data_IF_983508661796
#
_entry.id   IF_983508661796
#
_cell.length_a   1.000
_cell.length_b   1.000
_cell.length_c   1.000
_cell.angle_alpha   90.00
_cell.angle_beta   90.00
_cell.angle_gamma   90.00
#
_symmetry.space_group_name_H-M   'P 1'
#
loop_
_entity.id
_entity.type
_entity.pdbx_description
1 polymer ?
#
# COMPACT_ATOMS: atom_id res chain seq x y z
N UNK A 1 7.17 8.71 -9.19
CA UNK A 1 8.22 9.01 -9.56
C UNK A 1 8.86 10.45 -9.36
N UNK A 2 9.85 10.44 -9.49
CA UNK A 2 10.89 11.99 -9.07
C UNK A 2 11.42 12.06 -10.34
N UNK A 3 10.86 13.34 -11.25
CA UNK A 3 10.70 13.84 -11.64
C UNK A 3 11.95 14.40 -12.56
N UNK A 4 12.89 15.14 -11.31
CA UNK A 4 14.09 15.43 -11.16
C UNK A 4 15.22 14.66 -11.64
N UNK A 5 15.62 12.90 -10.96
CA UNK A 5 16.18 12.21 -11.29
C UNK A 5 16.17 10.73 -11.75
N UNK A 6 14.49 10.95 -12.20
CA UNK A 6 13.76 9.51 -13.29
C UNK A 6 14.00 8.67 -12.51
N UNK A 7 14.03 8.69 -10.95
CA UNK A 7 13.83 7.11 -10.46
C UNK A 7 12.65 7.03 -10.05
N UNK A 8 12.19 6.23 -10.02
CA UNK A 8 10.64 5.61 -9.50
C UNK A 8 10.55 4.57 -8.67
N UNK A 9 9.48 4.36 -7.55
CA UNK A 9 9.47 3.21 -7.09
C UNK A 9 7.90 2.36 -7.62
N UNK A 10 7.69 1.17 -7.43
CA UNK A 10 6.56 0.47 -7.57
C UNK A 10 5.31 -0.19 -6.21
N UNK A 11 4.40 0.60 -6.08
CA UNK A 11 3.88 -0.04 -5.17
C UNK A 11 2.58 -0.80 -5.45
N UNK A 12 2.75 -1.51 -4.47
CA UNK A 12 1.68 -3.14 -4.59
C UNK A 12 1.66 -3.83 -5.94
N UNK A 13 2.97 -4.10 -6.63
CA UNK A 13 2.79 -4.74 -7.99
C UNK A 13 2.23 -6.37 -7.75
N UNK A 14 0.74 -6.30 -7.52
CA UNK A 14 -0.36 -8.00 -6.98
C UNK A 14 -0.11 -8.69 -8.24
N UNK A 15 0.43 -8.59 -9.53
CA UNK A 15 0.13 -9.20 -10.53
C UNK A 15 0.09 -8.61 -11.43
N UNK A 16 0.13 -9.74 -12.95
CA UNK A 16 0.32 -9.02 -14.64
C UNK A 16 1.50 -8.03 -14.39
N UNK A 17 2.96 -8.82 -14.13
CA UNK A 17 4.45 -8.24 -14.00
C UNK A 17 4.61 -7.40 -15.06
N UNK A 18 4.33 -8.66 -16.70
CA UNK A 18 5.19 -8.20 -17.93
C UNK A 18 4.06 -6.66 -18.42
N UNK A 19 3.12 -6.09 -17.65
CA UNK A 19 2.59 -4.86 -17.99
C UNK A 19 2.79 -4.17 -17.38
N UNK A 20 3.63 -4.47 -15.93
CA UNK A 20 4.10 -3.05 -14.88
C UNK A 20 5.22 -3.01 -15.48
N UNK A 21 6.16 -3.93 -16.15
CA UNK A 21 7.25 -3.70 -16.86
C UNK A 21 7.19 -2.78 -17.55
N UNK A 22 6.16 -3.53 -18.87
CA UNK A 22 5.74 -2.14 -19.93
C UNK A 22 5.51 -1.07 -19.88
N UNK A 23 5.14 -0.49 -18.83
CA UNK A 23 4.38 0.51 -18.33
C UNK A 23 5.23 1.69 -17.82
N UNK A 24 6.23 0.74 -16.84
CA UNK A 24 7.57 1.09 -16.81
C UNK A 24 8.42 1.78 -17.81
N UNK A 25 8.23 0.86 -18.37
CA UNK A 25 9.58 1.10 -20.14
C UNK A 25 9.04 2.14 -20.85
N UNK A 26 7.21 2.86 -21.12
CA UNK A 26 7.19 3.74 -21.64
C UNK A 26 7.23 4.87 -21.28
N UNK A 27 7.33 5.25 -19.51
CA UNK A 27 7.68 6.26 -18.48
C UNK A 27 9.34 7.00 -18.54
N UNK A 28 10.15 5.54 -19.04
CA UNK A 28 11.62 6.01 -19.01
C UNK A 28 12.23 6.45 -17.62
N UNK A 29 11.98 5.77 -16.92
CA UNK A 29 11.98 5.57 -15.27
C UNK A 29 13.10 4.33 -14.65
N UNK A 30 13.51 4.90 -13.72
CA UNK A 30 14.34 3.87 -13.42
C UNK A 30 13.78 3.25 -12.05
N UNK A 31 13.51 1.75 -12.12
CA UNK A 31 12.61 1.75 -10.69
C UNK A 31 13.79 1.55 -9.73
N UNK A 32 13.91 1.78 -8.52
CA UNK A 32 14.42 2.07 -7.09
C UNK A 32 14.21 1.16 -6.30
N UNK A 33 13.35 0.93 -5.98
CA UNK A 33 12.31 0.35 -4.69
C UNK A 33 11.05 -0.79 -5.29
N UNK A 34 10.70 -1.82 -4.95
CA UNK A 34 8.90 -2.09 -4.67
C UNK A 34 8.78 -1.89 -3.40
N UNK A 35 7.40 -1.05 -3.11
CA UNK A 35 6.93 -1.09 -1.86
C UNK A 35 5.82 -1.47 -1.81
N UNK A 36 5.62 -2.20 -0.84
CA UNK A 36 4.40 -2.73 -0.23
C UNK A 36 3.73 -2.33 0.82
N UNK A 37 2.37 -2.04 0.56
CA UNK A 37 1.00 -1.62 1.76
C UNK A 37 0.95 -2.78 2.83
N UNK A 38 0.68 -4.01 2.27
CA UNK A 38 0.27 -4.69 3.20
C UNK A 38 0.17 -6.52 2.28
N UNK A 39 0.43 -7.62 2.70
CA UNK A 39 0.66 -8.90 2.16
C UNK A 39 -0.24 -9.51 1.78
N UNK A 40 -1.81 -8.97 1.26
CA UNK A 40 -2.24 -9.65 0.32
C UNK A 40 -1.51 -9.72 -1.08
N UNK A 41 -2.38 -11.46 -2.00
CA UNK A 41 -1.91 -11.48 -3.12
C UNK A 41 -1.84 -10.47 -3.93
N UNK A 42 -3.07 -9.96 -4.03
CA UNK A 42 -3.50 -9.03 -5.19
C UNK A 42 -2.77 -7.55 -5.11
N UNK A 43 -1.70 -7.30 -4.26
CA UNK A 43 -0.74 -6.14 -3.70
C UNK A 43 0.50 -6.73 -3.96
N UNK A 44 1.11 -7.87 -3.53
CA UNK A 44 2.63 -8.25 -3.43
C UNK A 44 2.51 -9.53 -4.31
N UNK A 45 1.76 -10.17 -4.32
CA UNK A 45 1.90 -11.84 -5.38
C UNK A 45 3.02 -11.07 -6.84
N UNK A 46 3.12 -10.06 -7.15
CA UNK A 46 4.25 -10.01 -8.18
C UNK A 46 5.17 -9.08 -7.92
N UNK A 47 5.40 -8.75 -6.67
CA UNK A 47 6.65 -8.30 -5.91
C UNK A 47 7.68 -8.83 -6.25
N UNK A 48 8.10 -9.71 -5.96
CA UNK A 48 9.45 -10.75 -5.75
C UNK A 48 10.31 -10.90 -7.13
N UNK A 49 8.98 -11.11 -8.33
CA UNK A 49 9.23 -11.12 -9.72
C UNK A 49 9.51 -9.92 -10.22
N UNK A 50 8.85 -8.60 -10.18
CA UNK A 50 9.57 -7.47 -10.70
C UNK A 50 10.67 -7.18 -9.77
N UNK A 51 10.65 -7.47 -8.50
CA UNK A 51 12.20 -6.92 -7.76
C UNK A 51 13.35 -7.80 -8.23
N UNK A 52 13.48 -8.98 -8.69
CA UNK A 52 14.28 -9.60 -9.04
C UNK A 52 14.53 -8.77 -10.54
N UNK A 53 13.00 -8.82 -11.00
CA UNK A 53 13.50 -8.22 -12.64
C UNK A 53 14.22 -6.97 -13.04
N UNK A 54 14.13 -6.24 -12.16
CA UNK A 54 15.10 -4.96 -11.85
C UNK A 54 16.26 -4.51 -10.74
N UNK A 55 16.19 -6.08 -10.27
CA UNK A 55 17.36 -5.92 -9.11
C UNK A 55 17.31 -4.82 -8.06
N UNK A 56 16.46 -4.59 -7.69
CA UNK A 56 15.64 -3.87 -6.88
C UNK A 56 15.19 -3.92 -5.08
N UNK A 57 15.17 -3.69 -4.23
CA UNK A 57 14.86 -4.51 -2.64
C UNK A 57 13.57 -4.10 -2.82
N UNK A 58 12.47 -4.81 -1.89
CA UNK A 58 11.30 -4.91 -1.30
C UNK A 58 11.26 -4.39 -0.33
N UNK A 59 10.77 -3.24 -0.11
CA UNK A 59 10.48 -2.47 1.37
C UNK A 59 8.96 -2.66 1.68
N UNK A 60 8.10 -2.76 2.92
CA UNK A 60 7.49 -3.08 3.58
C UNK A 60 7.01 -4.39 3.41
N UNK A 61 5.75 -4.42 4.09
CA UNK A 61 4.79 -4.03 4.47
C UNK A 61 5.39 -3.83 5.96
N UNK A 62 4.52 -3.85 7.23
CA UNK A 62 4.93 -4.09 8.51
C UNK A 62 5.39 -5.53 8.71
N UNK A 63 6.22 -5.97 9.89
CA UNK A 63 6.56 -7.27 10.06
C UNK A 63 5.29 -8.19 10.12
N UNK A 64 4.15 -7.38 10.88
CA UNK A 64 3.05 -8.47 11.56
C UNK A 64 2.48 -9.21 10.03
N UNK A 65 2.57 -8.71 9.03
CA UNK A 65 2.10 -9.39 7.77
C UNK A 65 2.64 -10.51 7.21
N UNK A 66 3.74 -10.81 7.88
CA UNK A 66 5.15 -11.76 7.49
C UNK A 66 3.94 -12.98 7.35
N UNK A 67 3.15 -13.67 8.02
CA UNK A 67 2.43 -14.44 7.66
C UNK A 67 1.36 -14.39 6.13
N UNK A 68 1.10 -13.23 6.09
CA UNK A 68 0.32 -13.20 4.64
C UNK A 68 0.90 -13.52 3.63
N UNK A 69 2.64 -13.23 3.60
CA UNK A 69 3.59 -13.28 2.62
C UNK A 69 3.83 -14.42 2.76
N UNK A 70 4.22 -15.34 3.86
CA UNK A 70 4.48 -16.76 3.32
C UNK A 70 3.39 -17.70 3.31
N UNK A 71 2.38 -16.94 2.83
CA UNK A 71 1.02 -17.81 2.59
C UNK A 71 0.43 -17.55 0.97
N UNK A 72 1.65 -16.91 0.28
CA UNK A 72 1.18 -16.31 -0.93
C UNK A 72 1.33 -17.28 -2.24
N UNK A 73 2.12 -18.69 -1.72
CA UNK A 73 2.16 -19.77 -2.69
C UNK A 73 0.78 -20.81 -2.80
N UNK A 74 0.19 -20.95 -1.91
CA UNK A 74 -0.88 -21.53 -1.40
C UNK A 74 -2.03 -20.92 -2.37
N UNK A 75 -2.41 -19.24 -1.70
CA UNK A 75 -3.18 -18.29 -2.27
C UNK A 75 -3.28 -18.31 -3.33
N UNK A 76 -2.42 -17.78 -4.44
CA UNK A 76 -2.28 -18.32 -5.73
C UNK A 76 -2.93 -19.28 -6.38
N UNK A 77 -2.24 -20.40 -5.77
CA UNK A 77 -2.46 -21.81 -6.33
C UNK A 77 -4.39 -21.90 -6.24
N UNK A 78 -4.87 -21.62 -4.77
CA UNK A 78 -6.20 -21.32 -4.51
C UNK A 78 -7.08 -20.81 -5.75
N UNK A 79 -6.74 -19.45 -5.76
CA UNK A 79 -7.24 -19.03 -6.73
C UNK A 79 -7.03 -18.90 -8.17
N UNK A 80 -6.21 -19.18 -8.43
CA UNK A 80 -5.99 -19.91 -10.11
C UNK A 80 -5.41 -18.44 -10.82
N UNK A 81 -4.34 -17.90 -9.67
CA UNK A 81 -3.41 -16.45 -9.94
C UNK A 81 -2.07 -17.12 -10.38
N UNK A 82 -1.60 -16.51 -11.09
CA UNK A 82 -0.14 -17.09 -11.67
C UNK A 82 0.70 -17.41 -10.36
N UNK A 83 1.90 -18.62 -10.46
CA UNK A 83 3.25 -18.54 -9.36
C UNK A 83 3.39 -17.36 -8.58
N UNK A 84 2.69 -17.15 -6.95
CA UNK A 84 3.01 -16.13 -6.91
C UNK A 84 4.03 -16.90 -5.63
N UNK A 85 5.55 -16.40 -5.71
CA UNK A 85 6.23 -17.00 -4.89
C UNK A 85 6.64 -16.06 -3.29
N UNK A 86 6.30 -17.10 -2.08
CA UNK A 86 6.82 -16.19 -0.66
C UNK A 86 8.45 -15.79 -0.75
N UNK A 87 8.52 -14.48 0.33
CA UNK A 87 9.56 -14.08 0.46
C UNK A 87 9.84 -13.18 1.79
N UNK A 88 10.84 -12.65 1.89
CA UNK A 88 10.93 -11.60 2.52
C UNK A 88 11.56 -10.52 2.35
N UNK A 89 10.94 -9.14 3.07
CA UNK A 89 11.26 -7.87 2.46
C UNK A 89 12.59 -7.65 2.58
N UNK A 90 13.26 -7.09 1.87
CA UNK A 90 14.95 -6.67 2.93
C UNK A 90 14.89 -4.91 3.71
N UNK A 91 13.50 -4.53 3.55
CA UNK A 91 13.24 -3.48 4.82
C UNK A 91 11.68 -4.33 5.39
N UNK A 92 11.34 -4.63 6.43
CA UNK A 92 9.89 -4.13 7.32
C UNK A 92 10.24 -2.70 7.60
N UNK A 93 8.94 -2.24 7.51
CA UNK A 93 8.82 -0.86 7.55
C UNK A 93 7.75 -0.81 8.92
N UNK A 94 8.03 0.06 9.61
CA UNK A 94 7.82 0.69 11.04
C UNK A 94 6.51 2.14 10.99
N UNK A 95 6.11 2.19 11.63
CA UNK A 95 5.27 3.66 11.94
C UNK A 95 6.40 4.73 12.25
N UNK A 96 6.41 6.11 11.30
CA UNK A 96 7.05 6.78 11.35
C UNK A 96 8.82 6.73 10.67
N UNK A 97 8.63 5.56 10.14
CA UNK A 97 9.97 5.13 8.95
C UNK A 97 9.35 6.34 7.90
N UNK A 98 10.65 6.98 7.12
CA UNK A 98 10.50 7.21 5.38
C UNK A 98 10.93 6.42 4.43
N UNK A 99 10.66 6.41 2.80
CA UNK A 99 11.19 5.78 1.98
C UNK A 99 11.25 6.71 1.51
N UNK A 100 12.63 7.30 0.76
CA UNK A 100 13.78 7.94 -0.36
C UNK A 100 13.63 6.98 -1.78
N UNK A 101 13.46 8.23 -2.85
CA UNK A 101 13.94 7.78 -3.93
C UNK A 101 14.45 9.00 -4.51
N UNK A 102 15.29 9.02 -5.59
CA UNK A 102 15.69 10.53 -5.54
C UNK A 102 15.54 11.52 -4.94
N UNK A 103 14.95 12.63 -4.96
CA UNK A 103 14.46 13.61 -4.32
C UNK A 103 13.62 13.60 -4.07
N UNK A 104 12.16 12.23 -3.65
CA UNK A 104 11.10 12.51 -3.23
C UNK A 104 11.38 11.55 -1.99
N UNK A 105 10.65 11.71 -1.05
CA UNK A 105 9.97 10.90 0.31
C UNK A 105 8.68 10.65 0.60
N UNK A 106 8.92 9.71 0.76
CA UNK A 106 7.11 9.06 1.23
C UNK A 106 7.09 8.68 2.88
N UNK A 107 6.36 9.29 3.77
CA UNK A 107 6.51 8.88 5.20
C UNK A 107 5.38 7.78 5.04
N UNK A 108 5.82 7.10 6.08
CA UNK A 108 5.02 5.77 6.47
C UNK A 108 4.43 5.84 7.88
N UNK A 109 3.11 5.24 7.67
CA UNK A 109 2.38 5.09 8.97
C UNK A 109 1.68 3.89 9.24
N UNK A 110 1.74 3.44 10.04
CA UNK A 110 1.45 1.97 10.37
C UNK A 110 -0.37 1.92 10.57
N UNK A 111 -0.81 1.28 9.93
CA UNK A 111 -2.44 1.63 9.41
C UNK A 111 -3.31 -0.01 10.28
N UNK A 112 -3.04 -0.60 11.10
CA UNK A 112 -3.77 -1.98 10.97
C UNK A 112 -5.05 -1.71 10.95
N UNK A 113 -5.81 -2.98 10.72
CA UNK A 113 -7.19 -3.40 10.90
C UNK A 113 -7.90 -4.34 9.32
N UNK A 114 -7.49 -3.92 8.03
CA UNK A 114 -7.74 -5.16 7.17
C UNK A 114 -6.54 -6.04 7.36
N UNK A 115 -5.46 -5.74 7.56
CA UNK A 115 -4.32 -6.90 8.06
C UNK A 115 -3.40 -6.35 8.94
N UNK A 116 -2.81 -6.81 9.75
CA UNK A 116 -2.27 -6.28 11.55
C UNK A 116 -0.74 -5.45 10.90
N UNK A 117 -0.43 -6.06 9.64
CA UNK A 117 0.79 -5.01 9.39
C UNK A 117 0.87 -4.01 7.99
N UNK A 118 -0.56 -4.01 7.66
CA UNK A 118 -0.53 -2.53 7.07
C UNK A 118 -0.35 -1.15 6.97
N UNK A 119 0.25 -0.70 6.01
CA UNK A 119 1.21 0.39 6.06
C UNK A 119 0.58 1.70 4.81
N UNK A 120 0.22 2.81 5.21
CA UNK A 120 0.34 3.64 4.28
C UNK A 120 1.53 4.41 3.97
N UNK A 121 1.49 5.07 2.84
CA UNK A 121 2.65 5.66 1.98
C UNK A 121 2.30 7.16 2.01
N UNK A 122 2.98 9.01 2.57
CA UNK A 122 2.24 10.07 2.46
C UNK A 122 3.46 10.45 1.65
N UNK A 123 2.95 11.24 0.68
CA UNK A 123 3.86 12.43 -0.14
C UNK A 123 3.23 13.73 0.23
N UNK A 124 4.13 14.32 1.61
CA UNK A 124 4.03 15.69 2.34
C UNK A 124 3.76 16.79 1.24
N UNK A 125 4.60 16.46 0.43
CA UNK A 125 4.91 17.57 -1.04
C UNK A 125 3.55 17.60 -2.06
N UNK A 126 3.88 16.01 -2.37
CA UNK A 126 2.82 16.40 -3.58
C UNK A 126 1.65 16.23 -2.42
N UNK A 127 0.99 16.32 -1.61
CA UNK A 127 -0.34 16.08 -0.79
C UNK A 127 -1.00 15.12 -1.59
N UNK A 128 -0.32 13.77 -1.53
CA UNK A 128 -0.77 12.25 -2.05
C UNK A 128 -0.95 11.15 -1.19
N UNK A 129 -1.95 10.64 -0.82
CA UNK A 129 -1.24 9.17 0.04
C UNK A 129 -1.52 8.36 -0.73
N UNK A 130 -0.93 7.04 -0.78
CA UNK A 130 -0.75 5.40 -1.08
C UNK A 130 -1.45 4.76 -0.55
N UNK A 131 -2.68 4.30 -0.37
CA UNK A 131 -3.58 3.96 1.36
C UNK A 131 -3.69 2.29 1.59
N UNK A 132 -3.51 1.56 -0.06
CA UNK A 132 -4.06 0.46 -0.55
C UNK A 132 -5.36 0.09 0.22
N UNK A 133 -5.88 -0.84 1.06
CA UNK A 133 -7.30 -1.13 1.42
C UNK A 133 -7.37 -0.89 2.91
N UNK A 134 -6.70 0.38 3.01
CA UNK A 134 -7.44 1.06 4.50
C UNK A 134 -8.30 1.73 4.30
N UNK A 135 -8.64 2.46 3.44
CA UNK A 135 -9.38 3.44 2.82
C UNK A 135 -10.08 3.48 1.29
N UNK A 136 -11.35 3.49 0.77
CA UNK A 136 -11.46 3.22 -0.22
C UNK A 136 -12.88 4.41 -0.43
N UNK A 137 -12.76 5.57 -1.73
CA UNK A 137 -13.94 6.14 -1.94
C UNK A 137 -15.41 5.73 -1.00
N UNK A 138 -16.27 6.36 -0.71
CA UNK A 138 -16.88 5.78 0.48
C UNK A 138 -17.05 4.41 1.15
N UNK A 139 -16.10 3.99 1.18
CA UNK A 139 -16.20 2.62 2.23
C UNK A 139 -14.70 2.28 2.83
N UNK A 140 -14.16 1.44 3.47
CA UNK A 140 -13.43 0.97 4.05
C UNK A 140 -12.72 -0.58 3.84
N UNK A 141 -11.41 -0.66 4.14
CA UNK A 141 -11.10 -2.37 3.95
C UNK A 141 -12.10 -3.08 4.82
N UNK A 142 -11.98 -4.43 4.41
CA UNK A 142 -12.71 -5.88 4.98
C UNK A 142 -11.78 -6.43 6.07
N UNK A 143 -12.39 -6.18 7.31
CA UNK A 143 -11.86 -6.76 8.80
C UNK A 143 -12.10 -8.42 9.03
N UNK A 144 -12.63 -8.77 8.69
CA UNK A 144 -13.11 -10.14 8.28
C UNK A 144 -11.92 -11.48 7.94
N UNK A 145 -10.72 -11.18 7.69
CA UNK A 145 -9.77 -11.65 7.54
C UNK A 145 -9.36 -12.26 8.71
N UNK A 146 -8.20 -13.36 8.88
CA UNK A 146 -7.16 -13.93 9.90
C UNK A 146 -6.59 -12.96 10.41
N UNK A 147 -7.01 -11.93 11.68
CA UNK A 147 -6.41 -10.80 12.25
C UNK A 147 -6.75 -9.97 11.77
N UNK A 148 -7.80 -9.63 11.41
CA UNK A 148 -8.40 -8.45 10.69
C UNK A 148 -9.10 -8.18 11.72
N UNK A 149 -9.17 -6.32 12.07
CA UNK A 149 -10.25 -5.88 12.97
C UNK A 149 -10.71 -4.54 12.72
N UNK A 150 -12.09 -4.22 13.22
CA UNK A 150 -12.84 -3.39 12.64
C UNK A 150 -12.33 -1.95 13.77
N UNK A 151 -12.27 -2.09 14.78
CA UNK A 151 -11.64 -0.78 15.64
C UNK A 151 -10.50 -0.53 15.19
N UNK A 152 -9.51 -1.46 14.86
CA UNK A 152 -8.21 -1.08 14.69
C UNK A 152 -8.11 -0.56 13.54
N UNK A 153 -8.45 -0.84 12.31
CA UNK A 153 -9.15 0.20 10.90
C UNK A 153 -9.61 1.16 10.91
N UNK A 154 -10.72 1.84 12.01
CA UNK A 154 -11.09 3.11 12.27
C UNK A 154 -10.55 4.15 13.08
N UNK A 155 -9.82 3.48 14.14
CA UNK A 155 -8.50 3.83 14.52
C UNK A 155 -7.73 4.51 13.98
N UNK A 156 -7.06 3.79 12.67
CA UNK A 156 -6.32 3.72 11.87
C UNK A 156 -6.38 5.22 11.16
N UNK A 157 -7.85 4.60 10.67
CA UNK A 157 -8.20 6.13 9.38
C UNK A 157 -8.26 7.63 10.53
N UNK A 158 -8.52 7.61 11.25
CA UNK A 158 -9.39 8.43 12.09
C UNK A 158 -8.10 9.50 13.19
N UNK A 159 -7.26 8.70 13.52
CA UNK A 159 -5.83 9.23 14.07
C UNK A 159 -4.72 9.25 13.54
N UNK A 160 -4.70 8.51 12.11
CA UNK A 160 -3.51 8.34 11.59
C UNK A 160 -3.68 9.47 10.09
N UNK A 161 -4.99 8.90 9.34
CA UNK A 161 -5.02 9.68 8.07
C UNK A 161 -5.78 11.50 8.41
N UNK A 162 -7.18 11.31 9.23
CA UNK A 162 -7.27 12.57 9.14
C UNK A 162 -6.31 13.75 9.43
N UNK A 163 -5.61 13.31 10.28
CA UNK A 163 -4.39 14.62 10.78
C UNK A 163 -3.75 14.68 9.73
N UNK A 164 -3.03 14.32 8.71
CA UNK A 164 -2.75 14.34 7.28
C UNK A 164 -3.59 16.02 6.52
N UNK A 165 -4.56 15.90 6.46
CA UNK A 165 -5.24 17.34 6.34
C UNK A 165 -6.38 16.69 5.01
N UNK A 166 -7.37 17.40 4.95
CA UNK A 166 -8.52 17.59 4.09
C UNK A 166 -8.10 17.44 2.59
N UNK A 167 -6.80 18.38 2.31
CA UNK A 167 -6.65 18.24 0.93
C UNK A 167 -6.10 17.13 0.57
N UNK A 168 -5.49 16.27 1.12
CA UNK A 168 -4.48 15.35 0.99
C UNK A 168 -5.61 14.23 -0.35
N UNK A 169 -5.02 14.45 -1.42
CA UNK A 169 -5.62 12.98 -2.02
C UNK A 169 -5.17 11.79 -1.51
N UNK A 170 -5.99 10.65 -2.00
CA UNK A 170 -5.94 8.93 -1.81
C UNK A 170 -5.84 8.63 -3.03
N UNK A 171 -4.71 7.27 -3.21
CA UNK A 171 -4.78 6.53 -4.51
C UNK A 171 -5.81 5.08 -3.70
N UNK A 172 -6.39 4.36 -3.51
CA UNK A 172 -7.07 3.38 -3.16
C UNK A 172 -6.27 2.14 -3.45
N UNK A 173 -6.34 0.50 -2.94
CA UNK A 173 -5.74 -0.54 -3.82
C UNK A 173 -7.13 -0.45 -4.75
N UNK A 174 -8.08 -0.12 -4.42
CA UNK A 174 -9.43 -0.65 -5.55
C UNK A 174 -10.13 0.90 -5.56
N UNK A 175 -10.77 0.54 -6.27
CA UNK A 175 -11.68 1.70 -6.95
C UNK A 175 -11.06 3.23 -7.35
N UNK A 176 -11.73 4.37 -7.18
CA UNK A 176 -11.38 5.89 -7.64
C UNK A 176 -10.96 6.34 -6.54
N UNK A 177 -9.90 7.03 -7.06
CA UNK A 177 -9.58 7.97 -5.94
C UNK A 177 -10.41 8.90 -5.43
N UNK A 178 -10.09 9.36 -4.19
CA UNK A 178 -10.83 10.72 -3.56
C UNK A 178 -9.98 11.80 -2.44
N UNK A 179 -10.56 12.18 -1.14
CA UNK A 179 -9.57 12.93 -0.63
C UNK A 179 -9.62 12.87 1.02
N UNK A 180 -9.20 12.71 1.41
CA UNK A 180 -9.30 12.60 3.30
C UNK A 180 -10.19 13.62 4.12
N UNK A 181 -10.14 14.73 3.27
CA UNK A 181 -11.77 15.69 3.63
C UNK A 181 -13.09 15.69 3.14
N UNK A 182 -13.02 14.60 1.83
CA UNK A 182 -14.28 13.68 1.48
C UNK A 182 -14.91 12.82 2.54
N UNK A 183 -13.87 11.98 2.28
CA UNK A 183 -14.42 10.56 2.97
C UNK A 183 -14.29 10.90 4.38
N UNK A 184 -14.13 11.80 5.24
CA UNK A 184 -14.14 12.54 6.72
C UNK A 184 -15.76 13.22 6.89
N UNK A 185 -16.42 13.33 5.97
CA UNK A 185 -17.14 14.35 5.41
C UNK A 185 -18.60 12.87 5.22
N UNK A 186 -18.38 12.26 4.88
CA UNK A 186 -19.31 11.64 3.83
C UNK A 186 -19.11 9.99 3.95
N UNK A 187 -17.84 9.49 4.60
CA UNK A 187 -17.91 7.77 4.77
C UNK A 187 -18.69 7.53 5.27
N UNK A 188 -19.86 6.55 5.33
CA UNK A 188 -20.73 6.09 6.43
C UNK A 188 -19.87 4.99 7.14
N UNK A 189 -18.35 4.63 7.32
CA UNK A 189 -17.86 4.18 8.37
C UNK A 189 -17.05 4.91 9.30
N UNK A 190 -16.54 5.83 8.93
CA UNK A 190 -15.13 6.36 9.11
C UNK A 190 -15.39 8.49 9.60
N UNK A 191 -16.77 8.90 8.82
CA UNK A 191 -16.81 10.24 9.01
C UNK A 191 -17.12 10.88 10.07
N UNK A 192 -16.73 11.92 10.29
CA UNK A 192 -16.42 12.96 12.13
C UNK A 192 -17.59 12.67 12.71
N UNK A 193 -19.13 12.08 11.90
CA UNK A 193 -20.55 12.02 12.73
C UNK A 193 -20.80 10.84 12.92
N UNK A 194 -19.81 9.86 12.83
CA UNK A 194 -19.42 8.47 13.30
C UNK A 194 -18.98 8.21 14.50
N UNK A 195 -19.32 7.81 15.65
CA UNK A 195 -18.74 7.58 16.42
C UNK A 195 -18.05 6.26 16.68
N UNK A 196 -16.88 6.50 17.31
CA UNK A 196 -15.71 5.22 17.16
C UNK A 196 -16.39 4.09 18.05
#
# INVERSE_FOLDING_TARGET
MCETTGRAVVVDPGGDVERIISAVGQLEVSVDKVLLTHGHLDHCGGAKALADHYGVEIHGPHAEDAFWIEQLPAQSKRFGFGEAQAFTPDRWLQDGDSVQFGDETMEVYHCPGHTPGHVIFFSRVNRVALVGDVLFAGSIGRTDFPRGNHSDLVRSVKEKLWPLGDDVTFVPGHGPTSTFGHERRTNPFVADRMTA
#
